data_IF_585650772567
#
_entry.id   IF_585650772567
#
_cell.length_a   1.000
_cell.length_b   1.000
_cell.length_c   1.000
_cell.angle_alpha   90.00
_cell.angle_beta   90.00
_cell.angle_gamma   90.00
#
_symmetry.space_group_name_H-M   'P 1'
#
loop_
_entity.id
_entity.type
_entity.pdbx_description
1 polymer ?
#
# COMPACT_ATOMS: atom_id res chain seq x y z
N UNK A 1 6.91 -20.35 18.98
CA UNK A 1 7.34 -19.46 17.92
C UNK A 1 7.52 -18.34 18.60
N UNK A 2 8.45 -17.42 17.91
CA UNK A 2 9.22 -16.07 18.21
C UNK A 2 9.20 -15.45 17.09
N UNK A 3 8.48 -14.58 17.58
CA UNK A 3 8.90 -13.33 16.72
C UNK A 3 9.71 -12.24 16.37
N UNK A 4 9.89 -11.21 15.55
CA UNK A 4 10.74 -10.51 16.15
C UNK A 4 10.16 -8.66 16.23
N UNK A 5 10.23 -8.58 16.98
CA UNK A 5 9.83 -6.92 17.52
C UNK A 5 10.93 -5.73 17.04
N UNK A 6 9.62 -5.14 16.67
CA UNK A 6 10.71 -3.66 15.49
C UNK A 6 10.33 -2.89 15.66
N UNK A 7 10.92 -1.42 15.66
CA UNK A 7 10.24 -0.11 15.30
C UNK A 7 9.61 -0.39 13.83
N UNK A 8 8.72 0.93 13.83
CA UNK A 8 8.00 1.12 12.30
C UNK A 8 8.77 1.42 11.21
N UNK A 9 10.24 2.18 11.91
CA UNK A 9 11.45 2.13 10.92
C UNK A 9 12.25 1.32 10.52
N UNK A 10 12.20 0.06 11.38
CA UNK A 10 12.81 -1.03 11.03
C UNK A 10 12.03 -1.94 9.92
N UNK A 11 10.58 -2.03 10.10
CA UNK A 11 9.36 -2.84 9.34
C UNK A 11 9.77 -2.00 8.03
N UNK A 12 9.18 -0.62 7.99
CA UNK A 12 9.84 -0.02 6.63
C UNK A 12 10.97 -0.23 5.82
N UNK A 13 11.87 -0.60 6.39
CA UNK A 13 12.87 -0.74 5.78
C UNK A 13 13.23 -1.95 5.23
N UNK A 14 12.04 -2.79 5.40
CA UNK A 14 12.08 -4.47 4.72
C UNK A 14 11.25 -4.20 3.27
N UNK A 15 10.63 -2.89 3.18
CA UNK A 15 10.19 -2.93 1.88
C UNK A 15 10.75 -2.33 0.90
N UNK A 16 10.81 -2.85 -0.51
CA UNK A 16 11.74 -2.89 -1.62
C UNK A 16 10.22 -2.47 -2.47
N UNK A 17 11.51 -1.58 -4.20
CA UNK A 17 10.78 -1.17 -4.84
C UNK A 17 10.06 -1.89 -5.64
N UNK A 18 8.62 -1.67 -5.98
CA UNK A 18 7.69 -2.77 -6.80
C UNK A 18 6.90 -3.95 -5.60
N UNK A 19 7.19 -4.08 -4.09
CA UNK A 19 6.75 -4.78 -3.81
C UNK A 19 5.26 -5.31 -3.48
N UNK A 20 4.60 -5.90 -3.87
CA UNK A 20 3.09 -6.26 -3.87
C UNK A 20 3.07 -6.34 -2.08
N UNK A 21 1.90 -5.65 -1.57
CA UNK A 21 2.05 -5.58 0.18
C UNK A 21 0.21 -5.50 0.27
N UNK A 22 -0.22 -6.75 0.91
CA UNK A 22 -1.73 -6.97 1.55
C UNK A 22 -1.71 -6.03 2.92
N UNK A 23 -2.72 -5.00 2.92
CA UNK A 23 -2.70 -4.50 4.11
C UNK A 23 -4.00 -4.47 4.42
N UNK A 24 -4.55 -4.71 6.06
CA UNK A 24 -5.53 -5.17 6.32
C UNK A 24 -6.37 -3.90 6.51
N UNK A 25 -7.56 -4.14 7.22
CA UNK A 25 -8.61 -2.96 7.22
C UNK A 25 -10.12 -2.91 6.14
N UNK A 26 -10.96 -2.51 7.09
CA UNK A 26 -12.44 -2.32 6.23
C UNK A 26 -13.00 -0.53 6.43
N UNK A 27 -12.54 0.38 5.94
CA UNK A 27 -13.08 1.36 5.73
C UNK A 27 -11.44 2.03 6.56
N UNK A 28 -12.46 2.70 7.32
CA UNK A 28 -10.91 3.01 8.48
C UNK A 28 -11.01 2.18 9.76
N UNK A 29 -12.01 0.84 9.84
CA UNK A 29 -11.37 0.16 10.78
C UNK A 29 -10.51 -0.33 10.88
N UNK A 30 -10.18 -1.22 11.33
CA UNK A 30 -8.32 -2.10 11.77
C UNK A 30 -7.53 -2.13 10.54
N UNK A 31 -7.36 -0.72 9.95
CA UNK A 31 -6.40 0.18 9.28
C UNK A 31 -5.39 0.49 9.67
N UNK A 32 -3.84 -0.29 9.56
CA UNK A 32 -2.82 -0.02 10.12
C UNK A 32 -2.53 1.72 10.03
N UNK A 33 -1.67 1.80 11.29
CA UNK A 33 -1.80 3.50 11.40
C UNK A 33 -0.09 3.79 11.58
N UNK A 34 0.61 2.73 12.13
CA UNK A 34 1.90 3.48 11.78
C UNK A 34 3.08 2.55 10.95
N UNK A 35 2.93 1.61 9.94
CA UNK A 35 3.42 1.22 9.67
C UNK A 35 3.81 2.01 7.97
N UNK A 36 2.34 2.32 7.78
CA UNK A 36 2.23 3.19 6.14
C UNK A 36 2.70 4.56 6.34
N UNK A 37 2.84 4.90 7.66
CA UNK A 37 3.35 6.26 7.87
C UNK A 37 4.80 6.20 7.97
N UNK A 38 5.19 5.02 8.21
CA UNK A 38 7.10 5.13 7.95
C UNK A 38 7.14 4.62 6.62
N UNK A 39 6.66 4.11 6.07
CA UNK A 39 6.70 3.60 4.37
C UNK A 39 6.41 4.83 3.93
N UNK A 40 5.49 5.85 3.90
CA UNK A 40 5.89 7.09 3.50
C UNK A 40 7.17 7.90 3.75
N UNK A 41 7.06 8.40 4.85
CA UNK A 41 8.70 8.74 5.01
C UNK A 41 9.48 8.42 4.20
N UNK A 42 9.86 6.90 4.51
CA UNK A 42 10.66 6.26 3.79
C UNK A 42 10.95 6.15 2.08
N UNK A 43 9.48 6.37 1.85
CA UNK A 43 9.53 6.89 0.18
C UNK A 43 9.99 8.50 -0.17
N UNK A 44 9.77 8.88 0.69
CA UNK A 44 10.00 10.52 0.39
C UNK A 44 11.04 10.70 0.34
N UNK A 45 12.24 10.49 1.63
CA UNK A 45 13.78 10.13 1.60
C UNK A 45 14.23 9.67 0.53
N UNK A 46 14.13 8.46 -0.04
CA UNK A 46 14.11 7.95 -0.98
C UNK A 46 14.30 8.57 -2.62
N UNK A 47 12.82 9.39 -2.59
CA UNK A 47 12.36 9.81 -3.74
C UNK A 47 13.76 11.33 -3.61
N UNK A 48 13.96 11.86 -2.45
CA UNK A 48 14.75 12.93 -2.37
C UNK A 48 16.67 12.67 -2.38
N UNK A 49 16.72 11.39 -2.42
CA UNK A 49 17.98 10.82 -2.91
C UNK A 49 17.70 10.63 -4.08
N UNK A 50 16.92 10.84 -5.46
CA UNK A 50 16.76 10.23 -6.61
C UNK A 50 16.71 9.04 -6.74
N UNK A 51 16.08 8.16 -5.72
CA UNK A 51 15.78 6.78 -5.74
C UNK A 51 14.53 6.65 -6.13
N UNK A 52 14.18 5.64 -7.13
CA UNK A 52 12.85 5.36 -6.99
C UNK A 52 12.00 4.56 -6.08
N UNK A 53 11.06 4.58 -5.88
CA UNK A 53 10.48 3.67 -4.57
C UNK A 53 9.17 3.89 -4.69
N UNK A 54 7.87 2.86 -5.51
CA UNK A 54 6.62 2.71 -4.78
C UNK A 54 6.49 1.34 -5.07
N UNK A 55 5.16 1.24 -4.37
CA UNK A 55 5.15 -0.73 -3.83
C UNK A 55 3.27 -0.56 -4.78
N UNK A 56 2.92 -2.15 -4.62
CA UNK A 56 1.58 -2.03 -4.66
C UNK A 56 0.98 -2.37 -3.81
N UNK A 57 -0.35 -1.73 -3.49
CA UNK A 57 -1.38 -1.80 -2.66
C UNK A 57 -2.44 -2.75 -2.74
N UNK A 58 -2.66 -3.87 -1.82
CA UNK A 58 -4.09 -4.51 -2.13
C UNK A 58 -4.98 -4.50 -0.60
N UNK A 59 -5.88 -3.89 -0.56
CA UNK A 59 -6.90 -3.79 0.79
C UNK A 59 -7.88 -4.88 0.64
N UNK A 60 -8.77 -4.67 1.75
CA UNK A 60 -10.00 -5.14 1.91
C UNK A 60 -10.85 -4.67 1.18
N UNK A 61 -10.54 -3.00 1.68
CA UNK A 61 -11.83 -2.22 1.15
C UNK A 61 -10.95 -0.66 1.01
N UNK A 62 -11.90 0.74 0.98
CA UNK A 62 -11.18 1.59 1.17
C UNK A 62 -10.18 1.58 2.54
N UNK A 63 -9.16 2.08 2.89
CA UNK A 63 -7.96 2.24 4.17
C UNK A 63 -8.32 3.28 4.51
N UNK A 64 -8.50 4.51 3.95
CA UNK A 64 -8.53 5.73 4.58
C UNK A 64 -7.49 6.73 4.56
N UNK A 65 -7.22 7.69 4.97
CA UNK A 65 -6.64 9.06 4.90
C UNK A 65 -5.08 8.16 5.54
N UNK A 66 -5.22 7.42 6.45
CA UNK A 66 -3.66 6.99 7.45
C UNK A 66 -2.87 5.78 6.37
N UNK A 67 -3.87 5.21 5.45
CA UNK A 67 -2.75 4.66 4.61
C UNK A 67 -3.11 4.91 3.20
N UNK A 68 -4.10 5.13 2.18
CA UNK A 68 -4.37 5.33 1.03
C UNK A 68 -3.52 7.12 1.01
N UNK A 69 -4.37 7.65 1.90
CA UNK A 69 -3.78 9.71 1.94
C UNK A 69 -2.37 9.41 2.10
N UNK A 70 -1.68 9.04 3.42
CA UNK A 70 -0.48 9.18 3.32
C UNK A 70 0.30 8.11 2.13
N UNK A 71 -0.02 7.43 2.26
CA UNK A 71 1.32 6.65 0.91
C UNK A 71 1.36 7.57 -0.67
N UNK A 72 -0.09 8.13 -0.89
CA UNK A 72 -0.20 8.53 -2.55
C UNK A 72 0.41 10.38 -2.62
N UNK A 73 0.42 10.72 -1.05
CA UNK A 73 1.21 11.95 -0.93
C UNK A 73 2.02 11.83 -0.86
N UNK A 74 3.03 10.96 -0.44
CA UNK A 74 4.55 10.56 -0.60
C UNK A 74 5.10 9.93 -1.88
N UNK A 75 3.94 10.02 -2.99
CA UNK A 75 3.93 9.56 -4.34
C UNK A 75 4.18 7.66 -4.06
N UNK A 76 3.99 7.33 -3.01
CA UNK A 76 4.63 5.64 -2.80
C UNK A 76 3.99 4.66 -3.68
N UNK A 77 2.68 4.77 -4.29
CA UNK A 77 1.49 3.89 -4.56
C UNK A 77 1.96 3.36 -6.12
N UNK A 78 2.45 2.12 -6.59
CA UNK A 78 2.37 2.20 -8.25
C UNK A 78 1.00 1.62 -8.54
N UNK A 79 0.39 0.76 -8.16
CA UNK A 79 -0.84 0.32 -8.35
C UNK A 79 -1.64 -0.19 -6.72
N UNK A 80 -3.17 -0.04 -7.16
CA UNK A 80 -4.04 -0.13 -5.79
C UNK A 80 -5.18 -0.38 -6.77
N UNK A 81 -5.37 -2.17 -5.83
CA UNK A 81 -6.60 -2.73 -5.83
C UNK A 81 -7.14 -2.94 -4.26
N UNK A 82 -8.61 -3.13 -4.21
CA UNK A 82 -9.83 -2.98 -4.86
C UNK A 82 -10.45 -1.26 -5.04
N UNK A 83 -11.78 -1.19 -4.30
CA UNK A 83 -12.23 -0.08 -4.64
C UNK A 83 -11.46 1.00 -3.34
N UNK A 84 -11.60 2.36 -3.47
CA UNK A 84 -11.02 2.95 -3.12
C UNK A 84 -11.63 4.15 -2.13
N UNK A 85 -11.78 5.25 -1.13
CA UNK A 85 -12.31 6.26 -1.04
C UNK A 85 -11.80 7.54 -0.73
N UNK A 86 -10.24 7.59 -1.10
CA UNK A 86 -9.42 9.29 -0.67
C UNK A 86 -9.44 9.72 -1.98
N UNK A 87 -9.74 10.98 -1.18
CA UNK A 87 -9.90 12.38 -2.34
C UNK A 87 -8.11 11.95 -3.14
N UNK A 88 -7.04 12.08 -2.22
CA UNK A 88 -5.57 12.18 -2.72
C UNK A 88 -5.81 10.97 -4.25
N UNK A 89 -5.43 9.94 -3.62
CA UNK A 89 -5.53 8.88 -4.21
C UNK A 89 -6.19 8.49 -5.26
N UNK A 90 -8.09 9.35 -5.34
CA UNK A 90 -8.66 9.41 -6.88
C UNK A 90 -8.05 10.19 -7.63
N UNK A 91 -7.42 11.68 -7.12
CA UNK A 91 -6.83 12.22 -8.06
C UNK A 91 -5.55 11.59 -8.32
N UNK A 92 -4.73 11.17 -7.97
CA UNK A 92 -3.62 10.07 -8.46
C UNK A 92 -3.95 8.89 -9.45
N UNK A 93 -4.87 8.37 -9.23
CA UNK A 93 -5.36 7.44 -10.29
C UNK A 93 -5.79 8.19 -11.16
N UNK A 94 -6.57 9.59 -11.36
CA UNK A 94 -7.61 9.98 -12.28
C UNK A 94 -6.60 10.48 -13.59
N UNK A 95 -5.18 11.20 -12.83
CA UNK A 95 -3.96 11.66 -13.81
C UNK A 95 -3.04 10.36 -14.03
N UNK A 96 -3.12 9.51 -13.51
CA UNK A 96 -2.60 8.18 -14.24
C UNK A 96 -1.20 8.08 -13.75
N UNK A 97 -0.98 8.88 -12.60
CA UNK A 97 0.35 8.55 -11.86
C UNK A 97 -0.21 7.34 -10.72
N UNK A 98 -1.28 6.91 -10.68
CA UNK A 98 -1.38 5.73 -9.97
C UNK A 98 -2.01 5.08 -10.67
N UNK A 99 -1.81 3.36 -10.78
CA UNK A 99 -2.36 2.49 -11.32
C UNK A 99 -3.12 1.50 -10.63
N UNK A 100 -4.74 1.41 -11.33
CA UNK A 100 -5.43 1.06 -10.40
C UNK A 100 -6.60 0.30 -11.46
N UNK A 101 -7.48 -0.97 -10.09
CA UNK A 101 -8.45 -2.13 -10.62
C UNK A 101 -9.15 -2.06 -9.42
N UNK A 102 -10.77 -1.45 -10.33
CA UNK A 102 -11.66 -1.92 -9.36
C UNK A 102 -11.92 -3.50 -9.72
N UNK A 103 -12.54 -3.80 -8.37
CA UNK A 103 -13.28 -5.51 -8.59
C UNK A 103 -14.63 -5.46 -7.11
N UNK A 104 -14.82 -6.74 -7.87
CA UNK A 104 -15.79 -7.15 -6.20
C UNK A 104 -14.53 -7.52 -5.49
N UNK A 105 -14.56 -7.23 -4.32
CA UNK A 105 -14.03 -7.31 -2.70
C UNK A 105 -14.19 -9.38 -2.60
N UNK A 106 -14.75 -10.06 -3.11
CA UNK A 106 -15.07 -11.10 -2.78
C UNK A 106 -13.81 -11.87 -3.88
N UNK A 107 -13.51 -11.28 -4.86
CA UNK A 107 -12.76 -11.76 -5.98
C UNK A 107 -11.27 -11.78 -5.73
N UNK A 108 -10.95 -10.51 -4.89
CA UNK A 108 -9.41 -9.96 -4.70
C UNK A 108 -8.66 -11.01 -4.03
N UNK A 109 -9.16 -11.42 -2.95
CA UNK A 109 -8.63 -12.52 -2.49
C UNK A 109 -8.22 -13.94 -2.69
N UNK A 110 -8.98 -14.28 -3.93
CA UNK A 110 -8.80 -15.41 -4.98
C UNK A 110 -8.05 -14.86 -6.04
N UNK A 111 -8.08 -14.08 -6.27
CA UNK A 111 -6.92 -13.20 -7.47
C UNK A 111 -5.66 -13.26 -7.36
N UNK A 112 -5.49 -12.52 -5.70
CA UNK A 112 -3.87 -12.75 -5.37
C UNK A 112 -3.75 -14.07 -5.07
N UNK A 113 -4.10 -15.25 -4.99
CA UNK A 113 -4.15 -16.51 -4.09
C UNK A 113 -3.37 -17.29 -5.83
N UNK A 114 -4.51 -17.10 -6.70
CA UNK A 114 -3.82 -17.81 -7.96
C UNK A 114 -2.88 -17.25 -8.63
N UNK A 115 -1.91 -15.58 -7.99
CA UNK A 115 -1.33 -15.50 -8.71
C UNK A 115 -1.01 -13.90 -9.66
N UNK A 116 -2.63 -13.82 -9.89
CA UNK A 116 -2.93 -13.06 -10.94
C UNK A 116 -1.80 -11.42 -11.14
N UNK A 117 -1.40 -11.12 -9.94
CA UNK A 117 -0.86 -9.72 -9.28
C UNK A 117 0.93 -10.42 -9.29
N UNK A 118 1.21 -11.70 -8.88
CA UNK A 118 2.34 -12.23 -9.07
C UNK A 118 2.08 -12.40 -7.45
N UNK A 119 3.81 -12.77 -6.70
CA UNK A 119 3.39 -12.87 -5.47
C UNK A 119 3.40 -11.45 -4.39
N UNK A 120 2.34 -12.15 -3.21
CA UNK A 120 2.39 -11.35 -2.22
C UNK A 120 3.57 -11.21 -1.41
N UNK A 121 4.17 -9.98 -1.32
CA UNK A 121 5.99 -9.97 -1.10
C UNK A 121 5.34 -9.55 0.66
N UNK A 122 4.68 -8.92 1.28
CA UNK A 122 4.43 -8.59 2.49
C UNK A 122 2.39 -8.39 3.02
N UNK A 123 2.28 -8.96 4.20
CA UNK A 123 1.25 -8.57 5.19
C UNK A 123 1.21 -7.42 5.59
N UNK A 124 0.52 -6.28 6.14
CA UNK A 124 0.74 -5.35 7.63
C UNK A 124 -0.70 -5.56 8.36
#
# INVERSE_FOLDING_TARGET
MSYKIMSAEEAASLFFNGANVGFSGFTAAGTPKVVPSAIAAMAEKLHNEGKEFKINVFTGASSGDMLDGALVRANAINFRAPYQSNKDLRNGINTGAVKYSDMHLSHLSQELRYGFYGKLDFAV
#
